data_IF_659964888790
#
_entry.id   IF_659964888790
#
_cell.length_a   1.000
_cell.length_b   1.000
_cell.length_c   1.000
_cell.angle_alpha   90.00
_cell.angle_beta   90.00
_cell.angle_gamma   90.00
#
_symmetry.space_group_name_H-M   'P 1'
#
loop_
_entity.id
_entity.type
_entity.pdbx_description
1 polymer ?
#
# COMPACT_ATOMS: atom_id res chain seq x y z
N UNK A 1 49.27 -16.50 12.05
CA UNK A 1 48.26 -15.10 13.04
C UNK A 1 47.93 -14.47 11.94
N UNK A 2 49.10 -13.91 10.75
CA UNK A 2 48.43 -12.83 9.93
C UNK A 2 47.27 -13.07 9.20
N UNK A 3 47.24 -14.39 8.56
CA UNK A 3 46.38 -14.72 7.17
C UNK A 3 45.78 -15.04 7.91
N UNK A 4 44.81 -15.44 9.24
CA UNK A 4 43.49 -15.71 9.40
C UNK A 4 42.48 -14.72 9.56
N UNK A 5 42.95 -13.39 10.19
CA UNK A 5 42.66 -12.14 10.41
C UNK A 5 42.48 -11.67 9.04
N UNK A 6 43.07 -11.80 7.66
CA UNK A 6 42.79 -11.31 6.97
C UNK A 6 41.79 -11.76 5.72
N UNK A 7 41.56 -13.10 6.12
CA UNK A 7 40.26 -14.02 5.86
C UNK A 7 38.90 -13.48 6.47
N UNK A 8 39.09 -13.16 7.60
CA UNK A 8 37.76 -12.43 8.53
C UNK A 8 37.32 -11.37 7.93
N UNK A 9 38.63 -10.40 8.01
CA UNK A 9 38.45 -9.09 7.13
C UNK A 9 37.68 -9.27 6.00
N UNK A 10 38.07 -9.48 5.01
CA UNK A 10 37.17 -10.15 3.60
C UNK A 10 36.50 -10.33 3.34
N UNK A 11 35.75 -11.56 3.73
CA UNK A 11 34.45 -11.78 4.55
C UNK A 11 33.74 -10.87 5.42
N UNK A 12 34.49 -10.39 5.98
CA UNK A 12 33.02 -9.17 6.46
C UNK A 12 32.81 -7.77 5.56
N UNK A 13 33.98 -7.89 5.21
CA UNK A 13 33.37 -6.78 3.87
C UNK A 13 32.53 -6.96 2.45
N UNK A 14 32.70 -8.62 2.31
CA UNK A 14 32.55 -9.05 1.25
C UNK A 14 30.54 -9.10 2.00
N UNK A 15 30.32 -9.35 3.11
CA UNK A 15 29.04 -9.39 3.86
C UNK A 15 28.29 -7.85 3.83
N UNK A 16 29.39 -6.60 4.42
CA UNK A 16 28.84 -5.37 3.80
C UNK A 16 28.84 -5.04 2.98
N UNK A 17 29.57 -5.25 1.73
CA UNK A 17 29.16 -4.62 0.64
C UNK A 17 27.56 -5.62 -0.10
N UNK A 18 27.12 -6.85 0.34
CA UNK A 18 26.10 -7.14 -0.32
C UNK A 18 25.03 -6.49 0.93
N UNK A 19 25.20 -6.56 2.22
CA UNK A 19 23.98 -6.06 2.70
C UNK A 19 23.76 -4.44 1.71
N UNK A 20 25.00 -3.63 1.96
CA UNK A 20 24.70 -2.56 0.93
C UNK A 20 23.99 -2.86 -0.31
N UNK A 21 24.83 -3.41 -1.18
CA UNK A 21 23.80 -3.80 -2.07
C UNK A 21 22.16 -4.26 -1.98
N UNK A 22 22.09 -5.19 -1.41
CA UNK A 22 20.95 -5.25 -1.58
C UNK A 22 19.87 -4.27 -0.33
N UNK A 23 20.65 -3.45 0.13
CA UNK A 23 19.85 -2.28 1.22
C UNK A 23 19.38 -1.01 0.00
N UNK A 24 20.79 -1.28 -1.12
CA UNK A 24 20.26 -0.09 -2.20
C UNK A 24 19.39 -0.31 -3.15
N UNK A 25 19.28 -1.84 -3.54
CA UNK A 25 18.24 -2.52 -4.69
C UNK A 25 17.23 -2.46 -4.07
N UNK A 26 16.88 -2.43 -2.40
CA UNK A 26 14.99 -2.93 -1.90
C UNK A 26 15.10 -1.19 -1.54
N UNK A 27 15.73 0.27 -1.81
CA UNK A 27 15.41 1.43 -1.71
C UNK A 27 15.34 2.13 -2.90
N UNK A 28 15.81 1.45 -4.06
CA UNK A 28 15.77 1.85 -5.45
C UNK A 28 14.08 2.27 -6.04
N UNK A 29 13.57 3.72 -6.06
CA UNK A 29 12.95 4.07 -6.57
C UNK A 29 12.38 3.41 -7.70
N UNK A 30 11.08 3.24 -7.73
CA UNK A 30 10.76 2.71 -9.18
C UNK A 30 10.78 3.64 -10.58
N UNK A 31 11.49 3.38 -11.56
CA UNK A 31 11.08 4.31 -12.74
C UNK A 31 9.76 4.50 -13.25
N UNK A 32 9.61 5.94 -13.80
CA UNK A 32 8.61 5.97 -14.45
C UNK A 32 7.87 4.99 -15.41
N UNK A 33 7.02 4.28 -15.51
CA UNK A 33 6.60 3.69 -16.34
C UNK A 33 6.13 4.23 -17.70
N UNK A 34 5.82 3.88 -18.77
CA UNK A 34 5.13 4.72 -20.00
C UNK A 34 4.13 4.02 -19.29
N UNK A 35 2.90 4.35 -20.09
CA UNK A 35 1.68 3.92 -20.16
C UNK A 35 0.92 3.35 -21.47
N UNK A 36 0.38 2.11 -20.93
CA UNK A 36 0.03 0.84 -21.99
C UNK A 36 -1.56 1.81 -22.78
N UNK A 37 -1.52 1.30 -23.81
CA UNK A 37 -3.38 1.12 -24.44
C UNK A 37 -3.63 0.68 -23.86
N UNK A 38 -5.14 1.08 -23.41
CA UNK A 38 -6.11 0.62 -22.95
C UNK A 38 -7.78 0.49 -23.74
N UNK A 39 -8.27 -0.29 -24.51
CA UNK A 39 -9.03 -0.23 -25.72
C UNK A 39 -10.36 0.45 -24.75
N UNK A 40 -10.78 1.24 -25.85
CA UNK A 40 -12.20 2.09 -25.71
C UNK A 40 -13.00 1.63 -25.31
N UNK A 41 -13.23 0.21 -25.91
CA UNK A 41 -14.43 -0.13 -26.74
C UNK A 41 -15.67 -0.68 -25.87
N UNK A 42 -15.45 -0.31 -24.21
CA UNK A 42 -16.60 -0.77 -23.03
C UNK A 42 -17.38 0.77 -23.49
N UNK A 43 -19.07 0.12 -23.82
CA UNK A 43 -20.26 0.98 -23.32
C UNK A 43 -19.64 0.60 -21.65
N UNK A 44 -20.08 2.48 -21.18
CA UNK A 44 -19.96 1.92 -20.07
C UNK A 44 -21.54 1.62 -19.13
N UNK A 45 -20.77 0.34 -18.86
CA UNK A 45 -21.75 -0.35 -18.02
C UNK A 45 -22.76 0.55 -17.18
N UNK A 46 -24.36 0.11 -16.67
CA UNK A 46 -25.20 0.99 -16.07
C UNK A 46 -24.19 0.71 -14.34
N UNK A 47 -23.58 -0.61 -14.45
CA UNK A 47 -23.28 -0.92 -12.93
C UNK A 47 -22.11 -0.19 -12.72
N UNK A 48 -22.03 0.14 -11.50
CA UNK A 48 -20.63 0.24 -10.66
C UNK A 48 -19.85 -0.29 -10.73
N UNK A 49 -18.34 -0.25 -11.33
CA UNK A 49 -17.49 -0.81 -11.24
C UNK A 49 -16.01 -0.59 -10.11
N UNK A 50 -15.55 -1.29 -9.06
CA UNK A 50 -14.84 -0.92 -8.24
C UNK A 50 -13.49 -1.85 -8.30
N UNK A 51 -12.29 -1.27 -8.78
CA UNK A 51 -11.42 -2.13 -8.58
C UNK A 51 -10.68 -1.93 -7.12
N UNK A 52 -9.68 -2.72 -6.68
CA UNK A 52 -8.84 -2.82 -5.28
C UNK A 52 -7.74 -3.38 -5.89
N UNK A 53 -6.70 -2.48 -5.40
CA UNK A 53 -5.25 -3.56 -5.83
C UNK A 53 -4.77 -2.75 -4.36
N UNK A 54 -4.03 -4.16 -3.83
CA UNK A 54 -2.99 -3.88 -2.76
C UNK A 54 -1.77 -5.26 -2.13
N UNK A 55 -1.66 -4.78 -0.81
CA UNK A 55 -1.10 -6.02 -0.18
C UNK A 55 -2.11 -7.10 0.56
N UNK A 56 -1.34 -7.76 1.73
CA UNK A 56 -1.94 -8.25 2.28
C UNK A 56 -3.06 -8.16 2.96
N UNK A 57 -3.48 -7.15 2.85
CA UNK A 57 -4.87 -6.23 3.80
C UNK A 57 -6.17 -6.91 2.84
N UNK A 58 -5.88 -6.94 1.71
CA UNK A 58 -6.62 -7.14 0.39
C UNK A 58 -6.74 -8.47 0.38
N UNK A 59 -5.85 -9.64 0.67
CA UNK A 59 -5.94 -10.68 0.29
C UNK A 59 -6.44 -11.28 1.31
N UNK A 60 -6.23 -11.00 3.03
CA UNK A 60 -6.77 -11.91 3.88
C UNK A 60 -7.98 -12.13 4.72
N UNK A 61 -9.00 -11.60 3.36
CA UNK A 61 -10.49 -11.43 3.68
C UNK A 61 -11.20 -11.75 2.33
N UNK A 62 -11.90 -11.88 2.23
CA UNK A 62 -13.00 -12.13 0.95
C UNK A 62 -13.54 -10.32 0.68
N UNK A 63 -12.49 -9.48 0.82
CA UNK A 63 -12.98 -7.58 0.99
C UNK A 63 -13.64 -7.36 -0.07
N UNK A 64 -13.94 -7.81 -1.82
CA UNK A 64 -14.78 -7.56 -2.64
C UNK A 64 -15.99 -7.98 -2.31
N UNK A 65 -16.19 -9.56 -1.98
CA UNK A 65 -17.66 -9.94 -2.08
C UNK A 65 -18.10 -9.27 -0.82
N UNK A 66 -17.10 -8.80 0.61
CA UNK A 66 -18.05 -8.40 1.83
C UNK A 66 -18.29 -7.01 1.27
N UNK A 67 -17.37 -5.89 0.93
CA UNK A 67 -18.06 -5.05 -0.01
C UNK A 67 -19.23 -4.83 -0.83
N UNK A 68 -19.22 -5.87 -1.99
CA UNK A 68 -19.99 -6.31 -2.70
C UNK A 68 -21.33 -6.11 -1.90
N UNK A 69 -21.47 -7.11 -1.00
CA UNK A 69 -22.98 -7.56 -0.18
C UNK A 69 -23.23 -6.10 0.68
N UNK A 70 -22.56 -5.27 1.13
CA UNK A 70 -22.72 -4.01 2.25
C UNK A 70 -23.35 -2.76 0.92
N UNK A 71 -22.66 -3.17 -0.19
CA UNK A 71 -22.94 -2.36 -1.46
C UNK A 71 -24.46 -2.55 -1.41
N UNK A 72 -25.19 -3.81 -2.16
CA UNK A 72 -26.41 -4.43 -2.32
C UNK A 72 -26.97 -3.73 -1.16
N UNK A 73 -27.04 -4.35 -0.06
CA UNK A 73 -27.32 -4.03 1.31
C UNK A 73 -28.11 -2.27 1.16
N UNK A 74 -26.97 -1.45 0.82
CA UNK A 74 -27.84 -0.18 0.54
C UNK A 74 -28.25 -0.21 -0.57
N UNK A 75 -28.81 -0.83 -1.77
CA UNK A 75 -29.31 -0.44 -2.69
C UNK A 75 -28.32 0.08 -4.16
N UNK A 76 -27.47 -0.46 -3.74
CA UNK A 76 -26.20 0.19 -4.95
C UNK A 76 -25.75 -0.97 -5.65
N UNK A 77 -25.70 -1.62 -6.98
CA UNK A 77 -25.31 -2.09 -7.47
C UNK A 77 -23.81 -2.25 -7.92
N UNK A 78 -23.05 -3.15 -7.48
CA UNK A 78 -20.94 -2.84 -7.91
C UNK A 78 -20.79 -3.74 -8.07
N UNK A 79 -19.53 -3.71 -9.44
CA UNK A 79 -18.80 -5.06 -9.70
C UNK A 79 -17.24 -4.45 -8.34
N UNK A 80 -17.31 -5.48 -7.76
CA UNK A 80 -15.66 -5.81 -7.22
C UNK A 80 -14.55 -6.13 -8.33
N UNK A 81 -13.41 -5.90 -8.56
CA UNK A 81 -12.50 -6.70 -9.00
C UNK A 81 -11.21 -6.52 -8.41
N UNK A 82 -10.68 -7.36 -7.59
CA UNK A 82 -9.48 -7.26 -6.69
C UNK A 82 -8.32 -7.75 -6.92
N UNK A 83 -6.98 -7.31 -6.74
CA UNK A 83 -6.02 -7.89 -7.01
C UNK A 83 -4.96 -7.84 -5.73
N UNK A 84 -4.53 -8.78 -5.11
CA UNK A 84 -3.77 -8.57 -3.64
C UNK A 84 -2.43 -9.29 -4.05
N UNK A 85 -1.28 -8.47 -3.76
CA UNK A 85 0.02 -8.88 -3.56
C UNK A 85 0.69 -8.84 -1.82
N UNK A 86 0.68 -9.98 -1.63
CA UNK A 86 0.63 -10.00 0.01
C UNK A 86 2.25 -9.78 0.42
N UNK A 87 2.23 -8.89 1.24
CA UNK A 87 4.06 -8.19 1.57
C UNK A 87 4.26 -7.33 0.26
N UNK A 88 3.79 -7.23 -0.17
CA UNK A 88 4.17 -5.72 -1.12
C UNK A 88 4.09 -4.45 -0.64
N UNK A 89 5.11 -3.93 -1.17
CA UNK A 89 5.49 -2.29 -0.70
C UNK A 89 4.72 -1.63 -1.95
N UNK A 90 4.56 -0.19 -1.53
CA UNK A 90 3.78 0.41 -2.51
C UNK A 90 4.27 0.79 -3.97
N UNK A 91 6.26 0.57 -3.93
CA UNK A 91 6.57 0.36 -5.37
C UNK A 91 6.28 -1.06 -6.04
N UNK A 92 6.50 -1.67 -4.92
CA UNK A 92 5.83 -3.08 -5.94
C UNK A 92 4.45 -3.29 -6.40
N UNK A 93 3.73 -2.61 -5.80
CA UNK A 93 2.26 -2.28 -5.71
C UNK A 93 2.05 -1.32 -7.23
N UNK A 94 2.61 -0.36 -7.29
CA UNK A 94 2.89 0.09 -8.63
C UNK A 94 3.47 -0.36 -9.91
N UNK A 95 4.50 -1.38 -9.45
CA UNK A 95 5.12 -1.89 -10.64
C UNK A 95 4.19 -3.33 -10.81
N UNK A 96 3.33 -3.50 -9.87
CA UNK A 96 2.46 -4.89 -10.81
C UNK A 96 1.58 -4.07 -11.53
N UNK A 97 1.29 -2.92 -11.72
CA UNK A 97 0.06 -2.32 -12.80
C UNK A 97 0.80 -1.84 -14.16
N UNK A 98 2.05 -2.77 -14.67
CA UNK A 98 2.84 -2.56 -15.85
C UNK A 98 2.90 -3.82 -15.64
N UNK A 99 2.81 -5.19 -15.33
CA UNK A 99 3.25 -6.58 -15.45
C UNK A 99 2.00 -6.82 -16.38
N UNK A 100 2.78 -7.45 -17.47
CA UNK A 100 1.94 -9.06 -18.18
C UNK A 100 0.62 -9.27 -17.38
N UNK A 101 -0.37 -9.49 -18.09
CA UNK A 101 -1.19 -9.99 -17.83
C UNK A 101 -0.89 -11.60 -16.88
N UNK A 102 -0.28 -12.35 -17.50
CA UNK A 102 0.57 -13.53 -17.06
C UNK A 102 1.11 -13.58 -16.02
N UNK A 103 1.80 -12.63 -15.52
CA UNK A 103 2.94 -12.56 -14.82
C UNK A 103 2.06 -12.62 -13.55
N UNK A 104 3.22 -12.83 -12.01
CA UNK A 104 2.12 -12.96 -11.11
C UNK A 104 2.39 -11.77 -10.24
N UNK A 105 1.15 -11.70 -9.77
CA UNK A 105 0.53 -10.17 -8.97
C UNK A 105 0.87 -8.70 -9.97
N UNK A 106 0.08 -9.58 -11.23
CA UNK A 106 -0.06 -8.11 -12.72
C UNK A 106 -1.67 -7.55 -12.12
N UNK A 107 -1.35 -6.15 -11.65
CA UNK A 107 -2.73 -5.34 -11.73
C UNK A 107 -3.24 -4.88 -12.80
N UNK A 108 -3.06 -5.56 -13.93
CA UNK A 108 -3.04 -4.79 -15.48
C UNK A 108 -4.70 -5.21 -15.73
N UNK A 109 -5.17 -6.50 -15.64
CA UNK A 109 -7.10 -6.63 -15.57
C UNK A 109 -7.80 -5.81 -15.08
N UNK A 110 -7.11 -5.60 -13.64
CA UNK A 110 -8.20 -3.98 -12.60
C UNK A 110 -8.29 -3.07 -13.59
N UNK A 111 -7.08 -2.56 -13.90
CA UNK A 111 -6.84 -1.31 -14.55
C UNK A 111 -7.62 -1.51 -16.01
N UNK A 112 -7.20 -2.61 -17.16
CA UNK A 112 -8.15 -2.65 -18.48
C UNK A 112 -9.48 -3.24 -18.11
N UNK A 113 -10.28 -3.41 -16.54
CA UNK A 113 -11.58 -3.51 -16.31
C UNK A 113 -12.32 -1.95 -16.48
N UNK A 114 -11.82 -1.27 -16.78
CA UNK A 114 -11.70 0.31 -16.16
C UNK A 114 -13.04 0.88 -15.19
N UNK A 115 -12.64 0.39 -13.66
CA UNK A 115 -13.48 0.97 -13.08
C UNK A 115 -13.49 2.19 -12.74
N UNK A 116 -14.50 2.29 -12.33
CA UNK A 116 -15.06 3.86 -11.99
C UNK A 116 -14.25 4.49 -10.94
N UNK A 117 -14.11 3.16 -9.80
CA UNK A 117 -12.88 3.61 -8.72
C UNK A 117 -11.84 2.88 -8.84
N UNK A 118 -10.64 2.95 -8.13
CA UNK A 118 -9.93 1.87 -7.50
C UNK A 118 -9.17 2.33 -6.34
N UNK A 119 -9.62 1.33 -4.97
CA UNK A 119 -9.32 1.53 -3.91
C UNK A 119 -7.73 1.50 -3.84
N UNK A 120 -6.90 1.50 -3.32
CA UNK A 120 -5.37 1.43 -3.01
C UNK A 120 -5.35 1.29 -1.32
N UNK A 121 -4.82 0.11 -1.34
CA UNK A 121 -4.28 -0.70 0.32
C UNK A 121 -2.67 -0.79 0.22
N UNK A 122 -2.05 0.08 0.56
CA UNK A 122 -0.19 0.06 0.17
C UNK A 122 -0.13 0.95 1.69
N UNK A 123 1.12 0.58 1.74
CA UNK A 123 1.99 1.22 2.82
C UNK A 123 2.60 0.62 4.34
N UNK A 124 1.37 -0.30 4.93
CA UNK A 124 1.76 -1.32 6.01
C UNK A 124 3.16 -1.71 5.79
N UNK A 125 3.50 -2.47 4.60
CA UNK A 125 4.81 -2.86 4.64
C UNK A 125 5.87 -2.04 4.25
N UNK A 126 5.60 -0.62 3.47
CA UNK A 126 6.89 0.15 3.84
C UNK A 126 7.13 1.06 5.11
N UNK A 127 6.22 1.19 5.84
CA UNK A 127 6.58 1.34 7.40
C UNK A 127 7.09 -0.23 8.47
N UNK A 128 6.14 -1.28 7.95
CA UNK A 128 7.08 -2.04 8.98
C UNK A 128 8.60 -2.73 8.45
N UNK A 129 9.30 -2.41 7.17
CA UNK A 129 10.35 -2.51 6.52
C UNK A 129 11.18 -1.48 6.95
N UNK A 130 10.27 -0.51 7.35
CA UNK A 130 11.23 0.92 7.66
C UNK A 130 12.09 1.60 6.13
N UNK A 131 11.07 1.64 4.96
CA UNK A 131 11.98 2.06 3.89
C UNK A 131 12.09 3.20 3.53
N UNK A 132 10.72 4.14 4.24
CA UNK A 132 11.52 5.68 4.21
C UNK A 132 9.94 6.33 3.90
N UNK A 133 9.27 7.19 4.28
CA UNK A 133 8.17 8.54 4.32
C UNK A 133 8.39 8.82 2.82
N UNK A 134 9.51 9.52 2.07
CA UNK A 134 9.32 9.70 1.50
C UNK A 134 9.31 9.11 -0.22
N UNK A 135 9.67 7.78 0.22
CA UNK A 135 10.17 6.57 -0.76
C UNK A 135 8.45 6.13 -0.89
N UNK A 136 7.61 5.90 0.36
CA UNK A 136 6.33 5.37 0.36
C UNK A 136 5.66 6.39 -0.50
N UNK A 137 5.55 7.77 -0.24
CA UNK A 137 4.85 8.95 -0.64
C UNK A 137 4.68 9.04 -2.24
N UNK A 138 6.07 8.90 -2.75
CA UNK A 138 6.42 9.03 -4.29
C UNK A 138 6.06 7.84 -5.00
N UNK A 139 6.00 7.01 -4.36
CA UNK A 139 5.38 5.91 -5.20
C UNK A 139 3.37 4.98 -5.20
N UNK A 140 3.41 6.13 -3.94
CA UNK A 140 1.98 6.40 -3.65
C UNK A 140 1.19 7.25 -4.87
N UNK A 141 2.06 8.34 -5.09
CA UNK A 141 1.72 9.55 -6.33
C UNK A 141 1.74 9.06 -7.47
N UNK A 142 2.58 8.24 -7.73
CA UNK A 142 2.65 6.94 -9.17
C UNK A 142 1.40 6.52 -9.55
N UNK A 143 1.49 5.81 -8.48
CA UNK A 143 0.12 4.87 -8.57
C UNK A 143 -1.50 5.74 -8.48
N UNK A 144 -1.53 6.12 -8.10
CA UNK A 144 -2.29 7.74 -8.33
C UNK A 144 -2.56 8.07 -9.62
N UNK A 145 -1.06 8.87 -9.96
CA UNK A 145 -1.05 9.30 -11.65
C UNK A 145 -1.65 8.23 -12.40
N UNK A 146 -1.11 7.59 -12.53
CA UNK A 146 -1.36 6.34 -13.26
C UNK A 146 -3.04 6.08 -13.29
N UNK A 147 -3.48 5.28 -12.25
CA UNK A 147 -5.37 5.61 -12.20
C UNK A 147 -5.96 6.95 -12.58
N UNK A 148 -5.24 8.06 -12.61
CA UNK A 148 -5.98 9.13 -13.06
C UNK A 148 -5.76 9.12 -14.36
N UNK A 149 -4.55 8.66 -15.31
CA UNK A 149 -4.68 8.66 -16.86
C UNK A 149 -5.34 7.88 -16.99
N UNK A 150 -5.69 6.74 -16.85
CA UNK A 150 -6.42 5.30 -17.19
C UNK A 150 -8.38 6.44 -16.67
N UNK A 151 -8.46 7.42 -16.45
CA UNK A 151 -9.75 8.24 -16.26
C UNK A 151 -10.17 7.14 -14.70
N UNK A 152 -9.95 6.38 -14.22
CA UNK A 152 -9.72 5.33 -12.48
C UNK A 152 -9.74 6.67 -11.95
N UNK A 153 -10.92 7.37 -10.43
CA UNK A 153 -10.61 7.52 -9.70
C UNK A 153 -10.19 7.01 -8.92
N UNK A 154 -8.93 7.82 -8.01
CA UNK A 154 -8.37 6.46 -6.47
C UNK A 154 -9.03 7.04 -5.72
N UNK A 155 -9.02 5.79 -4.72
CA UNK A 155 -9.32 5.82 -3.32
C UNK A 155 -8.29 5.60 -2.55
N UNK A 156 -7.90 5.99 -2.02
CA UNK A 156 -6.30 5.89 -0.82
C UNK A 156 -6.85 5.53 0.43
N UNK A 157 -6.71 4.50 1.24
CA UNK A 157 -6.50 3.99 2.31
C UNK A 157 -5.04 4.57 2.95
N UNK A 158 -5.63 5.64 3.51
CA UNK A 158 -4.24 5.96 4.43
C UNK A 158 -3.81 4.47 5.44
N UNK A 159 -2.35 4.43 5.62
CA UNK A 159 -1.79 3.64 6.41
C UNK A 159 -2.51 3.31 7.89
N UNK A 160 -3.16 2.20 8.22
CA UNK A 160 -3.74 2.07 9.27
C UNK A 160 -3.14 1.95 10.51
N UNK A 161 -3.31 2.26 11.72
CA UNK A 161 -2.21 2.09 12.96
C UNK A 161 -2.74 0.71 13.30
N UNK A 162 -0.83 0.10 13.34
CA UNK A 162 -0.79 -1.21 13.57
C UNK A 162 0.98 -1.54 14.46
N UNK A 163 0.61 -2.32 15.25
CA UNK A 163 1.83 -2.83 15.54
C UNK A 163 3.22 -2.31 15.12
N UNK A 164 3.88 -1.77 14.78
CA UNK A 164 5.12 -1.36 14.16
C UNK A 164 6.51 -1.32 15.49
N UNK A 165 6.59 -1.26 16.58
CA UNK A 165 7.09 -1.71 17.42
C UNK A 165 6.93 -3.34 17.74
N UNK A 166 5.96 -3.61 17.72
CA UNK A 166 5.79 -5.34 18.26
C UNK A 166 6.11 -6.09 17.28
N UNK A 167 5.98 -5.43 15.70
CA UNK A 167 6.52 -6.34 14.17
C UNK A 167 7.70 -6.47 14.28
N UNK A 168 9.04 -4.91 15.42
CA UNK A 168 9.97 -5.30 15.17
C UNK A 168 10.27 -6.46 16.04
N UNK A 169 10.14 -6.58 17.32
CA UNK A 169 10.46 -7.45 18.23
C UNK A 169 10.47 -8.95 17.33
N UNK A 170 9.65 -8.91 16.68
CA UNK A 170 9.23 -10.77 15.85
C UNK A 170 10.50 -10.61 14.77
N UNK A 171 11.31 -9.78 14.39
CA UNK A 171 11.86 -9.89 13.00
C UNK A 171 13.09 -10.79 13.89
N UNK A 172 13.89 -11.30 13.07
CA UNK A 172 15.24 -11.95 13.37
C UNK A 172 16.32 -10.98 13.58
N UNK A 173 17.24 -10.91 14.29
CA UNK A 173 18.37 -9.90 14.19
C UNK A 173 19.18 -9.10 13.25
N UNK A 174 19.35 -10.05 11.86
CA UNK A 174 19.72 -9.69 10.88
C UNK A 174 18.30 -8.85 10.07
N UNK A 175 17.40 -8.94 10.46
CA UNK A 175 16.32 -8.12 9.55
C UNK A 175 16.17 -6.81 10.43
N UNK A 176 16.60 -6.71 11.75
CA UNK A 176 16.96 -5.43 12.73
C UNK A 176 17.92 -5.06 12.03
N UNK A 177 19.46 -5.31 11.83
CA UNK A 177 19.98 -4.80 11.73
C UNK A 177 20.37 -4.56 10.30
N UNK A 178 19.81 -4.66 9.07
CA UNK A 178 19.50 -4.34 8.16
C UNK A 178 18.36 -3.02 8.20
N UNK A 179 17.69 -2.99 8.65
CA UNK A 179 16.56 -1.82 9.04
C UNK A 179 17.43 -0.84 9.49
N UNK A 180 17.79 -0.63 10.89
CA UNK A 180 18.51 0.24 11.36
C UNK A 180 19.30 0.75 10.53
N UNK A 181 20.15 0.05 9.49
CA UNK A 181 21.15 0.11 8.61
C UNK A 181 20.23 1.29 7.30
N UNK A 182 19.21 0.77 7.56
CA UNK A 182 17.84 1.76 6.06
C UNK A 182 17.55 2.87 6.63
N UNK A 183 17.42 3.02 8.10
CA UNK A 183 17.32 3.79 8.34
C UNK A 183 18.52 4.62 8.92
N UNK A 184 19.19 4.75 8.86
CA UNK A 184 21.00 4.96 8.93
C UNK A 184 21.09 5.94 7.43
N UNK A 185 20.95 4.93 6.70
CA UNK A 185 21.01 5.68 5.15
C UNK A 185 20.10 7.10 5.27
N UNK A 186 18.68 6.69 5.56
CA UNK A 186 17.74 7.99 5.25
C UNK A 186 18.31 9.32 6.41
N UNK A 187 19.49 9.95 5.94
CA UNK A 187 19.52 10.63 6.74
C UNK A 187 18.83 11.90 7.08
N UNK A 188 17.85 12.43 6.02
CA UNK A 188 17.11 13.02 6.19
C UNK A 188 15.63 13.51 7.18
N UNK A 189 15.72 12.18 7.53
CA UNK A 189 14.50 11.63 8.56
C UNK A 189 15.01 10.97 9.76
N UNK A 190 14.91 11.87 10.68
CA UNK A 190 15.76 11.52 11.73
C UNK A 190 13.81 11.34 12.72
N UNK A 191 14.67 9.20 13.03
CA UNK A 191 14.16 8.63 13.99
C UNK A 191 12.02 8.70 13.91
N UNK A 192 11.59 8.79 12.96
CA UNK A 192 10.10 8.84 13.03
C UNK A 192 9.33 8.07 12.14
N UNK A 193 9.92 6.38 12.23
CA UNK A 193 9.11 5.23 11.34
C UNK A 193 7.94 4.88 12.19
N UNK A 194 7.00 6.18 12.63
CA UNK A 194 5.31 5.82 12.59
C UNK A 194 4.70 5.86 11.74
N UNK A 195 3.39 5.54 12.01
CA UNK A 195 2.30 5.53 10.83
C UNK A 195 2.40 7.04 10.62
N UNK A 196 2.04 8.00 11.55
CA UNK A 196 1.68 9.34 10.97
C UNK A 196 2.47 10.14 10.54
N UNK A 197 4.08 9.82 10.61
CA UNK A 197 5.25 10.71 9.83
C UNK A 197 4.76 10.38 7.87
N UNK A 198 4.14 8.85 7.92
CA UNK A 198 3.94 8.33 6.46
C UNK A 198 3.03 8.91 5.90
N UNK A 199 1.80 9.13 6.90
CA UNK A 199 0.40 9.43 6.61
C UNK A 199 0.88 11.43 6.20
N UNK A 200 1.61 12.40 7.31
CA UNK A 200 1.58 13.63 6.73
C UNK A 200 2.69 13.63 6.06
N UNK A 201 3.81 12.80 5.34
CA UNK A 201 4.72 12.91 4.07
C UNK A 201 3.34 12.74 3.05
N UNK A 202 2.83 11.80 2.66
CA UNK A 202 1.80 11.37 1.96
C UNK A 202 0.77 12.96 1.46
N UNK A 203 0.53 13.21 2.70
CA UNK A 203 -0.90 14.87 3.04
C UNK A 203 0.39 15.83 2.46
N UNK A 204 1.32 15.84 2.49
CA UNK A 204 2.09 16.69 1.85
C UNK A 204 2.35 16.99 0.17
N UNK A 205 2.75 15.25 -0.09
CA UNK A 205 2.82 15.47 -1.27
C UNK A 205 1.48 15.41 -2.25
N UNK A 206 0.75 15.03 -1.73
CA UNK A 206 -0.76 15.09 -2.46
C UNK A 206 -0.93 17.01 -2.47
N UNK A 207 -0.81 17.35 -1.52
CA UNK A 207 -0.94 18.82 -1.66
C UNK A 207 -0.28 19.61 -2.58
N UNK A 208 1.33 19.23 -3.13
CA UNK A 208 2.32 19.38 -3.86
C UNK A 208 1.71 19.49 -5.03
N UNK A 209 1.26 18.20 -5.64
CA UNK A 209 1.27 17.45 -6.59
C UNK A 209 -0.50 18.27 -6.83
N UNK A 210 -1.94 19.04 -6.26
CA UNK A 210 -2.80 19.10 -6.54
C UNK A 210 -3.77 17.67 -6.90
N UNK A 211 -3.61 17.02 -5.93
CA UNK A 211 -4.43 16.09 -6.37
C UNK A 211 -5.79 15.96 -5.21
N UNK A 212 -5.85 16.69 -3.51
CA UNK A 212 -6.79 16.06 -2.71
C UNK A 212 -8.04 16.12 -3.73
N UNK A 213 -8.56 16.73 -4.73
CA UNK A 213 -9.66 16.94 -5.35
C UNK A 213 -9.94 16.29 -5.99
N UNK A 214 -8.97 15.25 -6.72
CA UNK A 214 -9.11 14.59 -7.41
C UNK A 214 -9.34 12.47 -7.40
N UNK A 215 -9.06 12.61 -5.84
CA UNK A 215 -9.18 11.84 -4.49
C UNK A 215 -10.16 11.44 -4.29
N UNK A 216 -10.42 10.14 -3.67
CA UNK A 216 -10.91 9.96 -2.36
C UNK A 216 -9.95 9.28 -1.21
N UNK A 217 -9.96 10.44 -0.14
CA UNK A 217 -9.12 9.82 0.85
C UNK A 217 -9.68 8.96 2.27
N UNK A 218 -9.51 7.98 2.50
CA UNK A 218 -10.33 6.98 3.54
C UNK A 218 -9.42 7.23 4.54
N UNK A 219 -9.98 7.91 5.86
CA UNK A 219 -9.23 8.05 7.09
C UNK A 219 -8.92 6.69 8.11
N UNK A 220 -7.62 6.37 8.14
CA UNK A 220 -7.98 5.07 8.43
C UNK A 220 -8.18 4.80 10.35
N UNK A 221 -8.26 5.99 10.96
CA UNK A 221 -8.52 6.31 12.50
C UNK A 221 -9.73 5.86 12.54
N UNK A 222 -10.81 5.40 11.52
CA UNK A 222 -12.29 5.10 11.78
C UNK A 222 -12.02 3.75 11.94
N UNK A 223 -11.17 2.94 11.63
CA UNK A 223 -10.98 1.82 12.17
C UNK A 223 -10.15 1.20 13.58
N UNK A 224 -8.93 1.92 13.67
CA UNK A 224 -8.29 1.66 14.87
C UNK A 224 -7.27 3.79 15.14
N UNK A 225 -7.56 3.75 16.14
CA UNK A 225 -6.54 5.67 16.29
C UNK A 225 -5.50 5.14 17.16
N UNK A 226 -5.60 4.11 17.84
CA UNK A 226 -4.32 3.53 18.92
C UNK A 226 -4.40 2.04 19.00
N UNK A 227 -3.29 1.45 17.63
CA UNK A 227 -2.78 -0.02 18.06
C UNK A 227 -2.77 -0.85 19.76
N UNK A 228 -2.23 0.19 20.73
CA UNK A 228 -2.04 -0.63 22.32
C UNK A 228 -3.50 -0.71 22.73
N UNK A 229 -4.46 0.29 22.14
CA UNK A 229 -5.60 0.07 23.19
C UNK A 229 -6.94 -0.87 22.32
N UNK A 230 -6.31 -0.97 20.79
CA UNK A 230 -7.27 -1.80 20.30
C UNK A 230 -6.64 -3.15 19.55
N UNK A 231 -5.95 -4.01 20.20
CA UNK A 231 -4.74 -5.11 20.23
C UNK A 231 -6.05 -5.98 19.98
N UNK A 232 -6.81 -6.18 20.24
CA UNK A 232 -8.04 -7.30 19.97
C UNK A 232 -9.36 -7.29 18.58
N UNK A 233 -8.67 -6.28 17.88
CA UNK A 233 -8.82 -6.08 16.03
C UNK A 233 -7.81 -6.63 15.77
N UNK A 234 -6.98 -7.66 16.21
CA UNK A 234 -5.39 -7.64 15.14
C UNK A 234 -5.14 -9.81 15.57
N UNK A 235 -4.58 -10.08 14.25
CA UNK A 235 -4.02 -11.38 14.19
C UNK A 235 -2.68 -11.80 14.84
N UNK A 236 -2.17 -10.76 14.54
CA UNK A 236 -0.69 -10.31 14.97
C UNK A 236 -0.60 -8.84 14.59
N UNK A 237 0.62 -8.77 15.07
CA UNK A 237 0.84 -6.87 15.09
C UNK A 237 0.21 -6.15 13.81
N UNK A 238 0.46 -6.77 12.67
CA UNK A 238 0.41 -6.14 11.37
C UNK A 238 -0.98 -6.46 10.56
N UNK A 239 -1.69 -7.38 10.79
CA UNK A 239 -2.96 -7.68 10.22
C UNK A 239 -4.35 -7.94 11.34
N UNK A 240 -4.99 -7.12 10.56
CA UNK A 240 -6.45 -7.28 11.23
C UNK A 240 -7.04 -8.99 11.82
N UNK A 241 -7.64 -8.90 12.63
CA UNK A 241 -8.76 -9.90 12.77
C UNK A 241 -9.87 -9.85 12.36
N UNK A 242 -10.84 -11.25 12.23
CA UNK A 242 -11.91 -11.24 11.53
C UNK A 242 -12.92 -9.90 11.63
N UNK A 243 -13.20 -9.58 13.50
CA UNK A 243 -13.89 -7.98 14.03
C UNK A 243 -13.25 -7.14 13.18
N UNK A 244 -11.56 -6.91 13.13
CA UNK A 244 -10.89 -5.92 12.93
C UNK A 244 -11.43 -5.45 10.97
N UNK A 245 -11.17 -6.79 10.18
CA UNK A 245 -11.50 -6.28 9.24
C UNK A 245 -13.18 -6.28 8.76
N UNK A 246 -13.86 -6.87 9.47
CA UNK A 246 -15.50 -5.96 9.61
C UNK A 246 -15.33 -4.63 10.02
N UNK A 247 -14.80 -4.32 11.00
CA UNK A 247 -14.48 -2.57 11.10
C UNK A 247 -14.29 -1.96 9.91
N UNK A 248 -13.28 -2.07 9.20
CA UNK A 248 -12.40 -1.80 8.27
C UNK A 248 -13.38 -1.80 7.13
N UNK A 249 -13.72 -2.93 7.07
CA UNK A 249 -14.72 -3.24 5.55
C UNK A 249 -16.06 -2.16 5.84
N UNK A 250 -16.78 -2.04 7.21
CA UNK A 250 -18.08 -1.12 6.87
C UNK A 250 -17.70 0.38 7.03
N UNK A 251 -16.33 0.92 7.76
CA UNK A 251 -16.20 2.09 7.59
C UNK A 251 -15.53 2.10 5.97
N UNK A 252 -15.16 1.85 5.38
CA UNK A 252 -14.23 1.93 3.66
C UNK A 252 -15.52 2.36 3.00
N UNK A 253 -16.81 1.17 3.70
CA UNK A 253 -17.96 1.19 2.54
C UNK A 253 -19.03 2.13 2.61
N UNK A 254 -19.00 2.78 3.73
CA UNK A 254 -19.94 3.97 4.33
C UNK A 254 -19.51 4.79 3.73
N UNK A 255 -18.17 5.16 3.54
CA UNK A 255 -17.11 6.55 3.16
C UNK A 255 -17.75 6.75 1.50
N UNK A 256 -17.07 5.28 1.19
CA UNK A 256 -17.64 4.99 -0.43
C UNK A 256 -18.83 5.55 -0.87
N UNK A 257 -19.84 4.77 -0.31
CA UNK A 257 -21.06 4.77 -0.53
C UNK A 257 -21.75 6.65 -0.40
N UNK A 258 -21.00 7.07 0.76
CA UNK A 258 -21.40 8.24 0.95
C UNK A 258 -20.96 9.28 -0.10
N UNK A 259 -19.82 9.38 -0.28
CA UNK A 259 -18.91 9.83 -1.53
C UNK A 259 -19.88 10.00 -2.80
N UNK A 260 -20.25 8.55 -2.77
CA UNK A 260 -20.98 8.22 -4.33
C UNK A 260 -22.20 9.09 -4.18
N UNK A 261 -23.07 8.99 -3.27
CA UNK A 261 -24.27 9.39 -2.73
C UNK A 261 -24.23 11.51 -3.31
N UNK A 262 -23.35 11.71 -2.77
CA UNK A 262 -23.28 13.38 -3.09
C UNK A 262 -22.98 13.96 -4.15
N UNK A 263 -21.93 13.00 -4.72
CA UNK A 263 -21.78 13.30 -6.57
C UNK A 263 -23.18 13.66 -7.45
N UNK A 264 -24.26 12.43 -7.02
CA UNK A 264 -25.54 12.36 -7.60
C UNK A 264 -26.82 12.91 -7.41
N UNK A 265 -26.42 13.91 -6.43
CA UNK A 265 -27.03 15.31 -5.75
C UNK A 265 -26.70 16.50 -6.39
#
# INVERSE_FOLDING_TARGET
MKKKNYCIFLVFVLFLGVGVLYIYKKKSYAERREYYPVQDNFKKDSILKIGIIGDSWVGRTDLDKKMQKIFSEKGIEAEFIALSHPGATSKEIYEDMFKEKNEEFSSKFVIESKPDYCIIIAGVNDVARHIGKKYYADHMILIINTLLHYKIKPIVVEVPNFGVEDVQKYKNVFSRYTNAISEAIDSDEVNDNNVSAYREVLFAELKINDLFDKIILFDSDKINKDYKNNKNLFTDPLHLNEQGYEVFIKALSEDIIDEIKRKNE
#
